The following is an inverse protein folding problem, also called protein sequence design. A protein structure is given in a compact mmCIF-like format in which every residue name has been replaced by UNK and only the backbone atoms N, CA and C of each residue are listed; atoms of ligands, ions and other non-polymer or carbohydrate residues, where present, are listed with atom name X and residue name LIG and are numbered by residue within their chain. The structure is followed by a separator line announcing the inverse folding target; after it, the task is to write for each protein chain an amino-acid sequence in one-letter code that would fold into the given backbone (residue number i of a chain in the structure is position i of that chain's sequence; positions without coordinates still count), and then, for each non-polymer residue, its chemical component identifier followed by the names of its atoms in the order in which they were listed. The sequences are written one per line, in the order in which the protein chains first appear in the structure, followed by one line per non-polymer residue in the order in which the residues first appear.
data_IF_106782120543
#
_entry.id   IF_106782120543
#
_cell.length_a   1.000
_cell.length_b   1.000
_cell.length_c   1.000
_cell.angle_alpha   90.00
_cell.angle_beta   90.00
_cell.angle_gamma   90.00
#
_symmetry.space_group_name_H-M   'P 1'
#
loop_
_entity.id
_entity.type
_entity.pdbx_description
1 polymer ?
#
# COMPACT_ATOMS: atom_id res chain seq x y z
N UNK A 1 1.94 -17.22 -15.32
CA UNK A 1 1.23 -16.35 -14.21
C UNK A 1 0.06 -16.56 -13.97
N UNK A 2 -0.42 -17.27 -12.79
CA UNK A 2 -2.18 -17.81 -13.29
C UNK A 2 -2.69 -16.33 -12.35
N UNK A 3 -3.15 -15.65 -13.13
CA UNK A 3 -4.23 -14.53 -13.14
C UNK A 3 -5.51 -15.25 -11.75
N UNK A 4 -5.59 -14.04 -11.08
CA UNK A 4 -6.93 -14.25 -10.05
C UNK A 4 -7.93 -14.58 -11.18
N UNK A 5 -8.57 -15.84 -10.77
CA UNK A 5 -9.87 -15.81 -11.78
C UNK A 5 -11.18 -14.94 -11.11
N UNK A 6 -10.55 -14.42 -9.86
CA UNK A 6 -11.29 -13.05 -9.38
C UNK A 6 -11.16 -11.97 -9.77
N UNK A 7 -9.76 -11.77 -9.99
CA UNK A 7 -9.52 -10.49 -10.48
C UNK A 7 -10.39 -9.99 -12.17
N UNK A 8 -9.86 -11.54 -12.85
CA UNK A 8 -10.89 -11.32 -14.46
C UNK A 8 -12.44 -11.30 -13.95
N UNK A 9 -12.93 -11.63 -13.23
CA UNK A 9 -14.74 -11.57 -13.28
C UNK A 9 -14.62 -10.17 -12.54
N UNK A 10 -14.07 -9.23 -11.75
CA UNK A 10 -14.09 -8.37 -11.55
C UNK A 10 -14.12 -6.82 -12.48
N UNK A 11 -12.93 -7.43 -13.33
CA UNK A 11 -11.92 -6.48 -13.78
C UNK A 11 -10.94 -5.55 -12.89
N UNK A 12 -11.13 -6.00 -11.74
CA UNK A 12 -9.60 -5.61 -10.99
C UNK A 12 -8.17 -5.96 -11.15
N UNK A 13 -7.60 -5.10 -11.47
CA UNK A 13 -6.25 -4.94 -11.45
C UNK A 13 -5.56 -4.85 -10.41
N UNK A 14 -4.14 -5.46 -10.15
CA UNK A 14 -2.94 -5.25 -9.43
C UNK A 14 -2.86 -3.46 -8.94
N UNK A 15 -2.52 -2.93 -10.08
CA UNK A 15 -2.08 -1.44 -9.98
C UNK A 15 -3.03 -0.78 -9.51
N UNK A 16 -4.54 -0.37 -10.37
CA UNK A 16 -5.58 -0.19 -9.69
C UNK A 16 -5.85 -0.27 -8.20
N UNK A 17 -5.48 -1.48 -8.13
CA UNK A 17 -6.15 -1.98 -6.64
C UNK A 17 -5.01 -1.49 -5.13
N UNK A 18 -3.91 -1.36 -5.74
CA UNK A 18 -2.63 -0.79 -5.34
C UNK A 18 -3.29 0.38 -4.70
N UNK A 19 -3.30 1.79 -6.17
CA UNK A 19 -3.01 3.09 -5.54
C UNK A 19 -4.75 3.37 -5.09
N UNK A 20 -5.77 2.59 -5.43
CA UNK A 20 -7.20 2.44 -4.56
C UNK A 20 -6.65 2.21 -2.94
N UNK A 21 -6.27 1.35 -2.74
CA UNK A 21 -5.90 0.86 -1.37
C UNK A 21 -4.86 1.18 -0.38
N UNK A 22 -4.11 1.42 -1.15
CA UNK A 22 -2.58 1.86 -0.21
C UNK A 22 -2.35 3.33 -0.13
N UNK A 23 -2.60 3.62 -1.39
CA UNK A 23 -1.61 5.12 -2.39
C UNK A 23 -3.00 6.01 -2.42
N UNK A 24 -4.17 5.29 -1.70
CA UNK A 24 -5.36 6.35 -1.20
C UNK A 24 -5.90 7.12 -2.97
N UNK A 25 -5.37 6.84 -3.83
CA UNK A 25 -5.65 7.69 -4.88
C UNK A 25 -7.10 7.19 -5.96
N UNK A 26 -8.01 8.11 -5.87
CA UNK A 26 -9.41 8.29 -6.46
C UNK A 26 -9.18 8.27 -7.50
N UNK A 27 -10.42 7.81 -8.43
CA UNK A 27 -10.77 7.43 -9.68
C UNK A 27 -10.18 9.21 -10.45
N UNK A 28 -10.94 10.62 -9.87
CA UNK A 28 -10.28 11.17 -10.47
C UNK A 28 -8.76 11.96 -10.46
N UNK A 29 -8.21 10.98 -10.09
CA UNK A 29 -6.61 11.28 -9.40
C UNK A 29 -5.97 11.84 -8.64
N UNK A 30 -7.28 12.56 -7.93
CA UNK A 30 -7.32 12.64 -6.36
C UNK A 30 -6.68 12.11 -5.29
N UNK A 31 -6.39 12.51 -3.77
CA UNK A 31 -6.15 12.05 -2.76
C UNK A 31 -7.11 11.90 -1.53
N UNK A 32 -7.29 10.65 -1.31
CA UNK A 32 -8.04 10.11 -0.19
C UNK A 32 -7.84 9.29 0.16
N UNK A 33 -7.13 9.04 1.79
CA UNK A 33 -7.78 7.39 2.46
C UNK A 33 -8.98 7.34 2.46
N UNK A 34 -8.57 5.54 2.09
CA UNK A 34 -9.99 4.84 1.63
C UNK A 34 -9.74 3.44 2.56
N UNK A 35 -11.06 3.13 3.50
CA UNK A 35 -10.97 1.60 3.80
C UNK A 35 -11.26 0.57 2.97
N UNK A 36 -11.44 -0.15 3.50
CA UNK A 36 -11.57 -1.73 1.91
C UNK A 36 -13.01 -1.54 2.19
N UNK A 37 -14.25 -1.31 2.75
CA UNK A 37 -15.34 -1.19 1.95
C UNK A 37 -15.87 -0.05 1.03
N UNK A 38 -14.78 1.21 1.42
CA UNK A 38 -14.96 2.12 -0.06
C UNK A 38 -14.05 1.85 -0.98
N UNK A 39 -13.05 1.21 -0.85
CA UNK A 39 -12.80 0.62 -2.09
C UNK A 39 -13.20 -0.55 -2.94
N UNK A 40 -13.80 -1.32 -1.97
CA UNK A 40 -14.90 -2.13 -2.50
C UNK A 40 -16.16 -1.47 -3.19
N UNK A 41 -16.25 -0.95 -2.50
CA UNK A 41 -17.79 -0.15 -3.26
C UNK A 41 -17.57 0.73 -4.78
N UNK A 42 -16.51 1.03 -4.92
CA UNK A 42 -15.69 1.49 -5.82
C UNK A 42 -15.57 0.72 -7.45
N UNK A 43 -14.65 -0.32 -6.89
CA UNK A 43 -14.57 -1.36 -7.40
C UNK A 43 -16.16 -2.53 -8.08
N UNK A 44 -17.18 -1.93 -7.15
CA UNK A 44 -18.36 -2.59 -7.47
C UNK A 44 -18.41 -4.13 -6.85
N UNK A 45 -17.39 -4.73 -5.87
CA UNK A 45 -17.07 -5.98 -5.33
C UNK A 45 -17.25 -6.06 -4.08
N UNK A 46 -17.20 -6.67 -3.28
CA UNK A 46 -17.41 -6.96 -1.46
C UNK A 46 -16.20 -6.69 -0.85
N UNK A 47 -16.03 -6.25 0.10
CA UNK A 47 -14.99 -5.94 1.24
C UNK A 47 -14.19 -7.61 1.17
N UNK A 48 -14.80 -8.49 1.47
CA UNK A 48 -13.97 -9.65 1.37
C UNK A 48 -13.37 -10.46 -0.16
N UNK A 49 -14.02 -9.93 -1.19
CA UNK A 49 -13.40 -9.79 -2.96
C UNK A 49 -12.08 -8.93 -2.32
N UNK A 50 -12.31 -7.79 -2.29
CA UNK A 50 -10.88 -7.12 -2.11
C UNK A 50 -9.63 -7.44 -1.26
N UNK A 51 -10.22 -7.99 -0.04
CA UNK A 51 -9.08 -8.71 0.66
C UNK A 51 -8.44 -9.85 0.15
N UNK A 52 -9.37 -10.49 -0.57
CA UNK A 52 -8.79 -11.55 -1.32
C UNK A 52 -8.00 -11.24 -2.41
N UNK A 53 -8.04 -10.56 -3.49
CA UNK A 53 -7.69 -10.13 -4.24
C UNK A 53 -6.02 -9.53 -3.61
N UNK A 54 -6.47 -8.45 -2.61
CA UNK A 54 -4.85 -7.73 -1.99
C UNK A 54 -3.89 -9.27 -1.56
N UNK A 55 -4.31 -10.27 -0.97
CA UNK A 55 -3.69 -11.75 -1.12
C UNK A 55 -3.53 -12.26 -2.01
N UNK A 56 -4.08 -12.65 -3.30
CA UNK A 56 -3.55 -13.21 -4.44
C UNK A 56 -2.58 -12.17 -5.38
N UNK A 57 -2.73 -11.19 -5.18
CA UNK A 57 -1.73 -9.79 -5.95
C UNK A 57 -0.35 -9.50 -4.71
N UNK A 58 -0.32 -10.45 -3.58
CA UNK A 58 0.89 -10.36 -2.55
C UNK A 58 0.69 -8.78 -2.42
N UNK A 59 -0.06 -8.05 -1.89
CA UNK A 59 -0.37 -6.75 -1.17
C UNK A 59 -1.21 -6.64 -0.02
N UNK A 60 -1.46 -7.67 0.26
CA UNK A 60 -1.97 -7.68 1.59
C UNK A 60 -0.92 -7.40 2.91
N UNK A 61 -1.22 -7.00 3.98
CA UNK A 61 -1.08 -6.39 5.54
C UNK A 61 0.41 -7.26 5.42
N UNK A 62 0.09 -8.73 5.22
CA UNK A 62 1.84 -9.36 5.77
C UNK A 62 2.46 -9.10 5.09
N UNK A 63 2.16 -8.94 3.31
CA UNK A 63 3.52 -8.44 2.65
C UNK A 63 4.22 -7.65 2.69
N UNK A 64 3.08 -6.31 2.89
CA UNK A 64 3.57 -4.72 3.55
C UNK A 64 4.55 -5.16 4.45
N UNK A 65 3.90 -5.40 5.69
CA UNK A 65 5.00 -5.80 6.89
C UNK A 65 6.12 -5.98 6.76
N UNK A 66 6.22 -7.34 5.79
CA UNK A 66 7.52 -8.10 5.42
C UNK A 66 8.24 -7.59 4.45
N UNK A 67 7.55 -6.30 3.60
CA UNK A 67 8.85 -6.00 2.33
C UNK A 67 9.46 -4.85 3.67
N UNK A 68 10.60 -4.50 2.64
CA UNK A 68 11.74 -3.59 2.59
C UNK A 68 11.28 -2.81 2.28
N UNK A 69 10.03 -2.54 1.36
CA UNK A 69 9.71 -1.39 0.74
C UNK A 69 8.92 -0.27 1.84
N UNK A 70 9.17 0.78 1.85
CA UNK A 70 8.71 2.39 2.58
C UNK A 70 7.36 2.36 2.18
N UNK A 71 6.22 1.57 2.49
CA UNK A 71 4.81 2.45 1.74
C UNK A 71 4.27 3.58 2.82
N UNK A 72 5.05 3.93 4.14
CA UNK A 72 4.11 5.27 4.45
C UNK A 72 5.32 6.67 3.57
N UNK A 73 6.43 6.43 3.43
CA UNK A 73 7.13 7.17 2.39
C UNK A 73 6.63 7.44 1.12
N UNK A 74 6.25 6.33 0.11
CA UNK A 74 5.41 6.20 -0.84
C UNK A 74 3.62 7.05 -0.20
N UNK A 75 2.80 6.64 0.54
CA UNK A 75 1.99 7.77 0.39
C UNK A 75 2.20 8.71 1.15
N UNK A 76 3.24 9.69 1.21
CA UNK A 76 3.60 10.79 1.21
C UNK A 76 4.51 11.53 0.06
N UNK A 77 4.32 10.57 -0.81
CA UNK A 77 5.06 11.36 -2.04
C UNK A 77 3.69 11.49 -2.63
N UNK A 78 2.78 10.99 -3.00
CA UNK A 78 1.66 10.95 -3.24
C UNK A 78 0.94 12.17 -2.97
N UNK A 79 0.31 11.84 -1.48
CA UNK A 79 0.07 12.66 -0.75
C UNK A 79 0.72 14.50 -1.13
N UNK A 80 1.58 14.76 -1.08
CA UNK A 80 2.15 15.95 -1.11
C UNK A 80 2.36 15.96 -3.09
N UNK A 81 2.30 14.99 -3.67
CA UNK A 81 2.38 15.63 -5.10
C UNK A 81 1.62 16.69 -5.92
N UNK A 82 2.66 17.77 -6.64
CA UNK A 82 2.32 18.92 -6.39
C UNK A 82 1.07 19.40 -7.33
N UNK A 83 0.46 20.28 -7.63
CA UNK A 83 -0.74 20.54 -8.82
C UNK A 83 -0.29 20.35 -10.26
N UNK A 84 -0.83 20.02 -11.22
CA UNK A 84 -0.29 19.25 -11.75
C UNK A 84 0.66 17.90 -12.39
N UNK A 85 0.69 17.59 -11.16
CA UNK A 85 1.40 16.22 -11.33
C UNK A 85 0.60 15.15 -11.36
N UNK A 86 0.65 14.26 -12.01
CA UNK A 86 0.00 12.68 -12.04
C UNK A 86 0.32 12.07 -11.14
N UNK A 87 -0.39 12.06 -9.72
CA UNK A 87 -0.33 10.77 -8.75
C UNK A 87 -0.28 9.57 -9.82
N UNK A 88 -0.75 9.36 -10.64
CA UNK A 88 -0.77 7.97 -11.53
C UNK A 88 -0.02 7.53 -11.60
N UNK A 89 0.95 8.71 -12.37
CA UNK A 89 2.29 8.14 -13.15
C UNK A 89 3.72 8.16 -11.65
N UNK A 90 3.31 8.80 -10.93
CA UNK A 90 3.84 8.05 -9.89
C UNK A 90 3.98 7.24 -8.95
N UNK A 91 2.57 6.81 -9.08
CA UNK A 91 2.38 5.46 -8.13
C UNK A 91 2.75 4.53 -9.06
N UNK A 92 3.21 4.69 -10.95
CA UNK A 92 3.34 3.85 -11.33
C UNK A 92 5.28 3.44 -10.80
N UNK A 93 5.58 4.07 -10.67
CA UNK A 93 7.22 3.84 -10.14
C UNK A 93 7.17 3.58 -9.01
N UNK A 94 6.20 3.59 -7.80
CA UNK A 94 6.13 3.69 -6.80
C UNK A 94 5.52 1.65 -6.65
N UNK A 95 4.84 1.41 -7.65
CA UNK A 95 4.42 0.31 -7.84
C UNK A 95 5.26 -1.07 -8.20
N UNK A 96 6.45 -0.36 -9.28
CA UNK A 96 7.74 -1.22 -9.77
C UNK A 96 8.62 -1.28 -8.73
N UNK A 97 8.97 -0.59 -7.86
CA UNK A 97 9.70 -0.39 -6.30
C UNK A 97 9.40 -1.39 -5.45
N UNK A 98 7.89 -1.13 -5.48
CA UNK A 98 7.26 -1.81 -4.19
C UNK A 98 7.11 -3.66 -4.62
N UNK A 99 6.92 -3.97 -5.75
CA UNK A 99 7.07 -5.29 -6.74
C UNK A 99 8.55 -5.66 -6.92
N UNK A 100 9.48 -5.33 -6.61
CA UNK A 100 10.69 -5.13 -6.94
C UNK A 100 11.65 -5.35 -5.38
N UNK A 101 10.40 -4.98 -4.82
CA UNK A 101 11.49 -4.69 -3.16
C UNK A 101 11.15 -6.08 -2.27
N UNK A 102 12.80 -6.68 -1.89
CA UNK A 102 12.82 -7.46 -1.08
C UNK A 102 11.91 -8.01 0.09
N UNK A 103 11.04 -9.26 0.20
CA UNK A 103 10.77 -9.62 1.81
C UNK A 103 12.42 -9.82 2.46
N UNK A 104 11.52 -9.17 3.69
CA UNK A 104 12.27 -9.30 4.87
C UNK A 104 11.61 -10.00 5.68
N UNK A 105 12.14 -10.95 6.45
CA UNK A 105 11.60 -11.58 7.66
C UNK A 105 11.86 -10.64 8.58
N UNK A 106 10.63 -9.48 9.15
CA UNK A 106 11.84 -8.56 9.78
C UNK A 106 10.46 -8.69 11.33
N UNK A 107 11.27 -8.87 12.20
CA UNK A 107 11.00 -9.72 13.76
C UNK A 107 10.81 -8.14 14.38
N UNK A 108 9.83 -7.94 13.71
CA UNK A 108 9.07 -6.64 14.56
C UNK A 108 9.17 -6.47 16.13
N UNK A 109 9.53 -7.47 16.76
CA UNK A 109 9.72 -7.55 18.34
C UNK A 109 11.52 -6.68 19.03
N UNK A 110 12.43 -7.49 17.56
CA UNK A 110 13.23 -6.61 17.87
C UNK A 110 13.54 -4.78 17.22
N UNK A 111 13.04 -4.32 16.56
CA UNK A 111 12.62 -3.38 16.18
C UNK A 111 12.08 -2.31 16.90
N UNK A 112 10.34 -2.97 17.40
CA UNK A 112 10.38 -2.13 18.32
C UNK A 112 11.07 -2.22 20.31
N UNK A 113 11.72 -2.84 20.24
CA UNK A 113 12.32 -2.51 21.24
C UNK A 113 13.73 -2.01 21.04
N UNK A 114 13.99 -1.85 19.48
CA UNK A 114 15.43 -0.29 19.31
C UNK A 114 14.85 0.78 18.68
N UNK A 115 13.33 0.66 18.89
CA UNK A 115 13.25 2.67 18.87
C UNK A 115 12.55 2.89 20.00
N UNK A 116 12.04 1.95 21.11
CA UNK A 116 11.92 2.30 21.99
C UNK A 116 12.80 2.51 22.83
N UNK A 117 14.06 2.19 23.07
CA UNK A 117 15.58 2.34 23.40
C UNK A 117 15.91 3.68 22.81
N UNK A 118 16.11 4.24 21.56
CA UNK A 118 15.99 5.15 20.98
C UNK A 118 15.39 6.19 21.29
N UNK A 119 14.12 6.07 21.28
CA UNK A 119 13.34 6.96 22.02
C UNK A 119 13.93 7.64 23.02
N UNK A 120 13.62 6.88 23.93
CA UNK A 120 14.55 7.02 25.42
C UNK A 120 15.60 7.39 25.60
N UNK A 121 16.37 7.45 24.62
CA UNK A 121 17.46 8.12 24.91
C UNK A 121 17.20 9.76 24.07
N UNK A 122 16.44 9.79 22.77
CA UNK A 122 16.76 11.28 22.41
C UNK A 122 15.18 12.04 23.55
N UNK A 123 14.50 11.59 24.39
CA UNK A 123 13.63 12.18 24.87
C UNK A 123 13.55 12.19 26.87
N UNK A 124 14.92 11.34 27.29
CA UNK A 124 15.22 11.67 28.27
C UNK A 124 16.35 13.05 28.08
N UNK A 125 16.81 13.41 27.48
CA UNK A 125 17.57 14.84 27.33
C UNK A 125 16.80 16.43 27.84
N UNK A 126 15.81 16.63 28.38
CA UNK A 126 14.79 17.43 28.92
C UNK A 126 15.23 17.52 29.99
#
# INVERSE_FOLDING_TARGET
MGGSRLAERYGIDAFGLFCAYHLGITEDGGYRFQNVHQVARRFGASAAVIRQLLADFRMDADVIVHSDFDMADAQVDVMMAPQGVSRLELAREIYRRFRSAPLRRRDWRAELERDARENEKVFSRR
#
